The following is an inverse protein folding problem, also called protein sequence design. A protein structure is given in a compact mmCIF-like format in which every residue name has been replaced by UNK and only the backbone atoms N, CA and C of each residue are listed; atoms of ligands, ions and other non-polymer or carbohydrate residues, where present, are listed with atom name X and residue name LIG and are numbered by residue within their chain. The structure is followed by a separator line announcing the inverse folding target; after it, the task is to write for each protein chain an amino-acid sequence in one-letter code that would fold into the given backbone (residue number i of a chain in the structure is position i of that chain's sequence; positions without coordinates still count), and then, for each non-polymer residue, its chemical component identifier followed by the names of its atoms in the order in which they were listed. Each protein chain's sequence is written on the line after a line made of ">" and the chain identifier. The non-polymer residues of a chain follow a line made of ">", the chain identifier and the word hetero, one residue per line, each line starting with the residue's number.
data_IF_854458609370
#
_entry.id   IF_854458609370
#
_cell.length_a   1.000
_cell.length_b   1.000
_cell.length_c   1.000
_cell.angle_alpha   90.00
_cell.angle_beta   90.00
_cell.angle_gamma   90.00
#
_symmetry.space_group_name_H-M   'P 1'
#
loop_
_entity.id
_entity.type
_entity.pdbx_description
1 polymer ?
#
# COMPACT_ATOMS: atom_id res chain seq x y z
N UNK A 1 2.63 9.78 -5.96
CA UNK A 1 2.09 9.47 -4.19
C UNK A 1 2.96 9.48 -3.52
N UNK A 2 2.72 10.16 -1.95
CA UNK A 2 3.32 9.84 -1.08
C UNK A 2 3.60 8.78 -0.13
N UNK A 3 4.12 7.74 0.12
CA UNK A 3 4.29 6.42 0.26
C UNK A 3 5.46 6.18 1.12
N UNK A 4 4.89 6.20 2.40
CA UNK A 4 5.64 5.89 3.78
C UNK A 4 6.80 4.69 3.52
N UNK A 5 6.07 3.75 3.09
CA UNK A 5 6.70 1.90 2.70
C UNK A 5 6.35 1.36 1.72
N UNK A 6 7.16 -0.12 1.33
CA UNK A 6 6.26 -0.85 0.60
C UNK A 6 7.37 -1.96 0.97
N UNK A 7 6.99 -2.78 0.99
CA UNK A 7 7.40 -4.06 1.70
C UNK A 7 6.36 -5.28 2.04
N UNK A 8 6.86 -6.68 1.93
CA UNK A 8 6.86 -7.42 1.85
C UNK A 8 6.49 -8.37 3.10
N UNK A 9 5.67 -8.97 3.52
CA UNK A 9 5.07 -9.67 4.87
C UNK A 9 4.08 -10.87 4.19
N UNK A 10 3.58 -11.15 6.06
CA UNK A 10 2.28 -11.73 6.08
C UNK A 10 1.51 -10.81 6.39
N UNK A 11 0.10 -11.17 5.96
CA UNK A 11 -0.44 -10.25 6.40
C UNK A 11 -1.36 -10.83 8.27
N UNK A 12 -1.45 -9.70 8.72
CA UNK A 12 -1.82 -10.12 10.20
C UNK A 12 -3.32 -9.95 10.62
N UNK A 13 -4.08 -9.58 9.97
CA UNK A 13 -5.60 -9.26 9.97
C UNK A 13 -6.48 -9.71 9.12
N UNK A 14 -7.95 -10.29 9.45
CA UNK A 14 -8.77 -10.22 8.68
C UNK A 14 -8.93 -11.72 8.16
N UNK A 15 -9.89 -11.88 6.58
CA UNK A 15 -9.73 -12.76 6.02
C UNK A 15 -8.44 -13.24 5.29
N UNK A 16 -7.66 -12.64 5.43
CA UNK A 16 -6.35 -12.94 4.41
C UNK A 16 -5.08 -13.39 5.63
N UNK A 17 -5.80 -13.50 7.10
CA UNK A 17 -4.44 -13.67 7.94
C UNK A 17 -3.17 -14.94 7.90
N UNK A 18 -2.15 -14.61 7.84
CA UNK A 18 -1.21 -15.73 7.47
C UNK A 18 -0.75 -15.45 5.73
N UNK A 19 -1.73 -15.07 5.33
CA UNK A 19 -1.19 -15.29 3.63
C UNK A 19 0.31 -13.79 3.28
N UNK A 20 1.11 -14.31 2.50
CA UNK A 20 1.98 -13.58 2.08
C UNK A 20 1.57 -12.22 1.11
N UNK A 21 2.09 -11.30 1.35
CA UNK A 21 1.54 -9.98 0.86
C UNK A 21 2.28 -9.02 0.73
N UNK A 22 2.62 -8.12 -0.41
CA UNK A 22 3.25 -6.76 -0.38
C UNK A 22 2.34 -5.66 0.00
N UNK A 23 2.87 -4.98 1.83
CA UNK A 23 2.24 -3.83 1.67
C UNK A 23 2.66 -2.47 0.85
N UNK A 24 1.59 -1.74 0.72
CA UNK A 24 1.99 -0.49 -0.38
C UNK A 24 1.42 0.95 0.95
N UNK A 25 2.27 1.40 1.80
CA UNK A 25 1.99 2.00 3.23
C UNK A 25 2.01 3.56 2.22
N UNK A 26 0.65 4.15 2.61
CA UNK A 26 0.69 5.40 1.79
C UNK A 26 0.87 6.48 3.36
N UNK A 27 0.80 7.77 2.51
CA UNK A 27 1.06 8.79 3.54
C UNK A 27 0.34 9.57 3.51
N UNK A 28 -0.34 10.17 5.24
CA UNK A 28 -0.88 10.97 5.34
C UNK A 28 -2.59 10.34 5.91
N UNK A 29 -3.13 10.88 6.72
CA UNK A 29 -4.27 11.10 7.48
C UNK A 29 -5.35 12.08 7.80
N UNK A 30 -6.44 12.08 7.39
CA UNK A 30 -7.68 13.05 7.60
C UNK A 30 -8.01 12.81 9.22
N UNK A 31 -7.58 11.67 9.54
CA UNK A 31 -8.47 11.62 11.00
C UNK A 31 -7.05 11.37 11.66
N UNK A 32 -7.44 11.99 12.94
CA UNK A 32 -5.82 12.02 14.65
C UNK A 32 -6.62 11.10 15.94
N UNK A 33 -6.58 9.75 15.52
CA UNK A 33 -7.24 8.46 16.33
C UNK A 33 -5.86 8.60 17.18
N UNK A 34 -6.74 8.97 18.31
CA UNK A 34 -5.81 8.60 19.77
C UNK A 34 -5.40 7.06 20.22
N UNK A 35 -5.90 6.36 19.33
CA UNK A 35 -5.23 5.00 19.55
C UNK A 35 -4.66 4.39 18.17
N UNK A 36 -4.08 4.99 17.44
CA UNK A 36 -3.49 4.91 16.01
C UNK A 36 -2.18 4.50 16.41
N UNK A 37 -1.99 3.12 15.76
CA UNK A 37 -1.23 2.44 15.98
C UNK A 37 0.24 3.02 14.72
N UNK A 38 0.12 3.30 14.06
CA UNK A 38 0.46 3.54 13.01
C UNK A 38 0.82 5.22 12.65
N UNK A 39 1.00 5.87 13.47
CA UNK A 39 0.74 7.54 13.62
C UNK A 39 2.08 8.33 12.71
N UNK A 40 3.05 7.45 12.73
CA UNK A 40 4.51 7.87 12.08
C UNK A 40 3.64 8.10 10.42
N UNK A 41 2.85 7.34 10.28
CA UNK A 41 2.15 7.06 8.45
C UNK A 41 1.48 8.56 8.11
N UNK A 42 1.45 9.57 9.37
CA UNK A 42 0.52 10.55 9.06
C UNK A 42 1.31 12.07 8.14
N UNK A 43 3.00 12.30 8.87
CA UNK A 43 3.25 13.08 7.76
C UNK A 43 5.04 12.09 7.21
N UNK A 44 5.39 12.98 6.39
CA UNK A 44 7.10 12.66 5.75
C UNK A 44 6.46 11.57 4.62
N UNK A 45 7.52 10.35 4.31
CA UNK A 45 7.34 9.46 3.24
C UNK A 45 8.33 10.19 2.30
N UNK A 46 8.26 9.30 0.89
CA UNK A 46 8.83 9.93 -0.03
C UNK A 46 7.49 9.62 -1.39
N UNK A 47 8.28 10.80 -1.67
CA UNK A 47 7.12 11.04 -3.35
C UNK A 47 7.43 9.76 -4.24
N UNK A 48 6.78 9.14 -4.80
CA UNK A 48 7.15 7.97 -6.03
C UNK A 48 6.08 8.31 -7.30
N UNK A 49 6.38 7.67 -8.19
CA UNK A 49 5.56 7.56 -9.08
C UNK A 49 4.68 6.25 -9.34
N UNK A 50 3.31 6.12 -10.30
CA UNK A 50 2.69 5.12 -9.87
C UNK A 50 3.91 3.85 -10.20
N UNK A 51 4.43 4.32 -11.31
CA UNK A 51 5.01 3.29 -12.15
C UNK A 51 6.55 3.05 -10.95
N UNK A 52 7.05 3.45 -9.84
CA UNK A 52 7.79 3.14 -9.11
C UNK A 52 7.77 2.17 -7.83
N UNK A 53 6.17 2.65 -7.82
CA UNK A 53 5.43 1.72 -7.10
C UNK A 53 5.04 0.45 -7.53
N UNK A 54 4.27 0.23 -8.71
CA UNK A 54 4.23 -0.84 -9.66
C UNK A 54 5.86 -1.68 -9.72
N UNK A 55 6.50 -1.23 -10.03
CA UNK A 55 7.67 -1.64 -10.26
C UNK A 55 8.62 -2.72 -8.42
N UNK A 56 8.14 -2.06 -7.95
CA UNK A 56 8.68 -1.82 -6.71
C UNK A 56 7.71 -3.29 -5.49
N UNK A 57 6.38 -2.99 -6.22
CA UNK A 57 5.50 -4.42 -5.55
C UNK A 57 6.03 -5.60 -6.51
N UNK A 58 6.43 -5.76 -7.64
CA UNK A 58 6.52 -6.74 -8.86
C UNK A 58 7.88 -7.04 -8.06
N UNK A 59 8.91 -6.23 -8.01
CA UNK A 59 10.39 -6.91 -7.47
C UNK A 59 10.37 -7.44 -6.38
N UNK A 60 9.29 -7.28 -5.61
CA UNK A 60 9.08 -8.20 -3.88
C UNK A 60 8.04 -9.22 -4.62
N UNK A 61 7.49 -8.94 -5.04
CA UNK A 61 6.91 -10.27 -5.49
C UNK A 61 6.46 -10.02 -7.02
N UNK A 62 7.45 -10.99 -7.76
CA UNK A 62 7.61 -11.25 -9.06
C UNK A 62 6.84 -12.55 -9.80
N UNK A 63 6.41 -13.31 -8.81
CA UNK A 63 4.68 -13.74 -9.25
C UNK A 63 3.54 -12.82 -8.42
N UNK A 64 2.46 -13.08 -9.28
CA UNK A 64 1.25 -12.28 -8.54
C UNK A 64 0.74 -12.57 -7.45
N UNK A 65 0.53 -11.60 -6.23
CA UNK A 65 -0.22 -12.17 -5.22
C UNK A 65 -0.63 -11.25 -4.41
N UNK A 66 -0.92 -11.34 -3.25
CA UNK A 66 -1.86 -10.22 -2.67
C UNK A 66 -1.34 -9.04 -2.21
N UNK A 67 -1.01 -7.92 -2.94
CA UNK A 67 -1.18 -6.51 -2.24
C UNK A 67 -1.69 -5.70 -1.39
N UNK A 68 -1.46 -5.31 0.02
CA UNK A 68 -2.16 -4.78 1.10
C UNK A 68 -1.89 -3.19 0.86
N UNK A 69 -3.09 -2.24 0.00
CA UNK A 69 -2.79 -0.65 0.02
C UNK A 69 -3.53 -0.66 1.61
N UNK A 70 -2.80 0.57 2.48
CA UNK A 70 -2.78 0.97 3.55
C UNK A 70 -2.42 1.99 3.88
N UNK A 71 -2.60 3.18 5.08
CA UNK A 71 -1.64 3.87 5.34
C UNK A 71 -1.74 5.36 4.48
N UNK A 72 -1.74 6.28 5.51
CA UNK A 72 -2.61 6.77 6.83
C UNK A 72 -4.03 6.29 5.97
N UNK A 73 -4.65 7.47 5.51
CA UNK A 73 -6.00 7.08 4.99
C UNK A 73 -5.47 7.17 3.21
N UNK A 74 -5.73 5.42 2.75
CA UNK A 74 -5.52 5.33 1.36
C UNK A 74 -5.78 6.32 0.28
N UNK A 75 -7.79 6.42 0.77
CA UNK A 75 -8.09 7.54 -0.16
C UNK A 75 -8.13 8.48 -0.58
N UNK A 76 -7.22 9.39 0.48
CA UNK A 76 -6.81 10.72 0.26
C UNK A 76 -6.29 11.25 -0.59
N UNK A 77 -5.40 9.85 -1.49
CA UNK A 77 -4.39 9.99 -2.96
C UNK A 77 -5.12 9.00 -3.72
N UNK A 78 -6.38 9.21 -4.07
CA UNK A 78 -7.50 8.09 -4.54
C UNK A 78 -6.83 8.75 -6.02
N UNK A 79 -6.64 9.52 -6.59
CA UNK A 79 -6.34 10.48 -8.04
C UNK A 79 -5.26 9.49 -8.91
N UNK A 80 -4.24 8.98 -7.54
CA UNK A 80 -2.96 8.54 -8.05
C UNK A 80 -3.05 6.85 -7.89
N UNK A 81 -3.91 6.56 -6.72
CA UNK A 81 -4.11 5.23 -6.03
C UNK A 81 -4.68 4.48 -7.08
N UNK A 82 -6.00 5.06 -6.90
CA UNK A 82 -6.92 3.84 -8.44
C UNK A 82 -6.15 3.74 -9.66
N UNK A 83 -5.86 4.54 -10.06
CA UNK A 83 -5.19 3.43 -11.50
C UNK A 83 -3.96 2.54 -11.05
N UNK A 84 -3.01 2.97 -10.08
CA UNK A 84 -2.10 1.83 -9.40
C UNK A 84 -3.00 0.61 -9.30
N UNK A 85 -3.81 0.68 -8.43
CA UNK A 85 -5.02 -0.60 -8.52
C UNK A 85 -5.35 -1.31 -9.52
N UNK A 86 -5.71 -0.85 -10.45
CA UNK A 86 -6.46 -1.40 -11.79
C UNK A 86 -5.00 -1.91 -12.43
N UNK A 87 -4.02 -0.63 -12.37
CA UNK A 87 -2.82 -2.01 -13.29
C UNK A 87 -2.39 -2.91 -12.46
N UNK A 88 -2.54 -3.02 -11.07
CA UNK A 88 -2.13 -3.73 -10.16
C UNK A 88 -2.60 -5.59 -10.41
N UNK A 89 -4.69 -5.32 -10.39
CA UNK A 89 -5.38 -6.22 -11.36
C UNK A 89 -5.33 -6.29 -12.53
N UNK A 90 -5.18 -5.84 -13.56
CA UNK A 90 -4.47 -5.87 -14.74
C UNK A 90 -3.38 -7.02 -15.25
N UNK A 91 -2.19 -6.66 -13.89
CA UNK A 91 -1.34 -7.40 -13.90
C UNK A 91 -1.56 -8.81 -13.20
N UNK A 92 -2.58 -8.90 -12.89
CA UNK A 92 -2.58 -10.57 -11.65
C UNK A 92 -2.51 -10.24 -10.31
N UNK A 93 -2.71 -9.46 -9.74
CA UNK A 93 -2.74 -9.17 -8.67
C UNK A 93 -3.46 -9.25 -7.91
N UNK A 94 -4.10 -9.67 -7.10
CA UNK A 94 -5.11 -9.45 -5.86
C UNK A 94 -4.48 -8.08 -4.71
N UNK A 95 -6.00 -7.28 -4.73
CA UNK A 95 -6.03 -5.96 -4.47
C UNK A 95 -6.49 -5.93 -3.40
#
# INVERSE_FOLDING_TARGET
>A
MQITEVYKSLQGESTYAGMPCVFVRLTGCNLRCIWCDTEYSFYGGKKMTLEQVFDEVEHLSPSPGLVEITGGEPMLQERELVPLMQRLVDSGYKV
#
